data_IF_874531912929
#
_entry.id   IF_874531912929
#
_cell.length_a   1.000
_cell.length_b   1.000
_cell.length_c   1.000
_cell.angle_alpha   90.00
_cell.angle_beta   90.00
_cell.angle_gamma   90.00
#
_symmetry.space_group_name_H-M   'P 1'
#
loop_
_entity.id
_entity.type
_entity.pdbx_description
1 polymer ?
#
# COMPACT_ATOMS: atom_id res chain seq x y z
N UNK A 1 3.92 -10.78 26.22
CA UNK A 1 4.93 -11.24 26.90
C UNK A 1 4.84 -12.89 26.77
N UNK A 2 5.90 -13.19 25.41
CA UNK A 2 5.68 -14.77 25.52
C UNK A 2 6.58 -15.54 26.50
N UNK A 3 6.14 -15.93 27.60
CA UNK A 3 7.04 -16.62 28.22
C UNK A 3 7.65 -17.59 27.66
N UNK A 4 9.22 -17.16 27.89
CA UNK A 4 9.99 -18.26 27.24
C UNK A 4 9.75 -19.77 27.67
N UNK A 5 9.74 -20.54 26.61
CA UNK A 5 9.56 -21.90 26.94
C UNK A 5 10.36 -22.47 28.36
N UNK A 6 9.71 -23.06 29.62
CA UNK A 6 10.66 -23.89 30.09
C UNK A 6 10.88 -25.11 29.29
N UNK A 7 12.23 -25.64 29.34
CA UNK A 7 12.53 -26.87 28.87
C UNK A 7 11.79 -28.36 29.30
N UNK A 8 10.82 -28.15 29.39
CA UNK A 8 9.75 -29.33 29.65
C UNK A 8 9.82 -30.23 28.59
N UNK A 9 10.84 -31.62 28.58
CA UNK A 9 10.61 -32.16 27.98
C UNK A 9 9.49 -33.87 27.06
N UNK A 10 8.38 -33.51 28.16
CA UNK A 10 7.37 -33.67 27.89
C UNK A 10 6.35 -33.26 27.00
N UNK A 11 6.45 -31.94 26.49
CA UNK A 11 5.68 -31.46 25.89
C UNK A 11 5.65 -31.46 24.17
N UNK A 12 4.53 -31.72 23.38
CA UNK A 12 4.85 -32.13 22.34
C UNK A 12 4.82 -33.73 21.73
N UNK A 13 4.84 -34.50 22.49
CA UNK A 13 4.27 -35.74 23.00
C UNK A 13 2.97 -36.29 22.43
N UNK A 14 2.52 -37.61 22.01
CA UNK A 14 1.21 -37.98 21.90
C UNK A 14 0.27 -37.68 22.99
N UNK A 15 0.99 -38.07 23.95
CA UNK A 15 0.59 -37.62 25.77
C UNK A 15 -0.07 -35.69 26.04
N UNK A 16 0.90 -35.47 25.26
CA UNK A 16 0.89 -33.97 25.47
C UNK A 16 1.32 -33.02 24.54
N UNK A 17 -0.16 -32.85 23.54
CA UNK A 17 0.41 -32.22 22.38
C UNK A 17 0.35 -30.87 22.87
N UNK A 18 1.41 -30.19 21.89
CA UNK A 18 1.63 -28.96 21.74
C UNK A 18 -0.25 -28.31 21.25
N UNK A 19 -0.70 -28.02 21.72
CA UNK A 19 -2.03 -26.79 21.69
C UNK A 19 -1.63 -25.91 20.61
N UNK A 20 -1.98 -25.38 19.71
CA UNK A 20 -2.19 -24.39 19.09
C UNK A 20 -3.59 -23.45 19.15
N UNK A 21 -3.78 -22.55 19.42
CA UNK A 21 -4.98 -22.19 19.50
C UNK A 21 -5.45 -21.58 18.22
N UNK A 22 -6.51 -22.38 17.98
CA UNK A 22 -7.48 -22.07 17.25
C UNK A 22 -8.05 -20.39 16.30
N UNK A 23 -7.91 -19.40 17.16
CA UNK A 23 -8.01 -18.00 16.95
C UNK A 23 -6.23 -17.42 16.80
N UNK A 24 -5.25 -18.27 17.23
CA UNK A 24 -3.76 -18.11 16.51
C UNK A 24 -3.66 -18.94 14.46
N UNK A 25 -4.30 -20.02 14.72
CA UNK A 25 -4.34 -20.78 13.78
C UNK A 25 -5.19 -21.58 13.37
N UNK A 26 -6.12 -21.02 12.53
CA UNK A 26 -6.89 -22.06 11.73
C UNK A 26 -6.58 -23.04 10.97
N UNK A 27 -7.06 -24.59 11.10
CA UNK A 27 -6.97 -25.74 10.40
C UNK A 27 -6.55 -25.30 9.30
N UNK A 28 -7.04 -24.73 8.14
CA UNK A 28 -6.60 -24.54 6.83
C UNK A 28 -5.09 -23.60 6.42
N UNK A 29 -5.36 -22.10 7.92
CA UNK A 29 -3.75 -21.68 8.11
C UNK A 29 -2.51 -22.96 8.21
N UNK A 30 -2.92 -23.20 9.17
CA UNK A 30 -1.73 -24.44 9.68
C UNK A 30 -1.37 -25.67 8.44
N UNK A 31 -2.32 -26.07 7.57
CA UNK A 31 -1.71 -26.43 6.77
C UNK A 31 -1.38 -26.03 5.07
N UNK A 32 -1.27 -24.68 5.23
CA UNK A 32 -0.79 -23.76 4.27
C UNK A 32 0.92 -23.30 4.97
N UNK A 33 1.18 -23.38 5.77
CA UNK A 33 2.05 -22.98 6.87
C UNK A 33 2.58 -24.52 6.47
N UNK A 34 2.28 -25.83 6.93
CA UNK A 34 2.62 -26.79 6.70
C UNK A 34 3.30 -26.93 5.53
N UNK A 35 3.21 -26.71 4.30
CA UNK A 35 3.17 -26.84 2.71
C UNK A 35 4.56 -26.06 2.51
N UNK A 36 4.99 -24.48 3.72
CA UNK A 36 6.30 -24.33 3.50
C UNK A 36 7.47 -24.63 3.67
N UNK A 37 6.83 -25.43 5.41
CA UNK A 37 7.84 -26.08 5.79
C UNK A 37 7.92 -27.72 5.63
N UNK A 38 7.17 -28.24 4.74
CA UNK A 38 6.91 -29.64 3.88
C UNK A 38 7.04 -29.76 2.25
N UNK A 39 7.23 -28.73 1.60
CA UNK A 39 7.21 -28.65 0.33
C UNK A 39 7.22 -30.03 0.07
N UNK A 40 6.39 -30.26 -1.43
CA UNK A 40 6.28 -31.65 -2.04
C UNK A 40 7.75 -31.80 -2.68
N UNK A 41 8.15 -31.27 -2.96
CA UNK A 41 9.84 -31.06 -3.25
C UNK A 41 10.42 -29.98 -2.95
N UNK A 42 12.05 -30.26 -3.47
CA UNK A 42 12.51 -28.96 -3.17
C UNK A 42 12.63 -27.69 -3.48
N UNK A 43 12.71 -26.45 -2.93
CA UNK A 43 12.28 -25.17 -3.68
C UNK A 43 10.94 -24.96 -4.16
N UNK A 44 10.11 -25.72 -4.31
CA UNK A 44 8.65 -25.36 -4.55
C UNK A 44 7.92 -25.02 -3.14
N UNK A 45 7.05 -24.04 -3.37
CA UNK A 45 6.46 -23.26 -2.55
C UNK A 45 5.24 -23.19 -3.19
N UNK A 46 4.11 -22.75 -1.91
CA UNK A 46 2.70 -22.22 -2.41
C UNK A 46 2.71 -21.17 -3.12
N UNK A 47 2.10 -21.01 -4.28
CA UNK A 47 1.67 -20.34 -5.46
C UNK A 47 1.11 -18.87 -4.43
N UNK A 48 1.46 -17.74 -4.44
CA UNK A 48 1.25 -16.58 -3.77
C UNK A 48 0.56 -15.90 -4.62
N UNK A 49 -0.91 -15.26 -4.88
CA UNK A 49 -0.97 -14.07 -5.67
C UNK A 49 -1.33 -13.40 -5.16
N UNK A 50 -1.35 -11.94 -5.11
CA UNK A 50 -1.67 -10.07 -4.80
C UNK A 50 -3.27 -10.37 -4.89
N UNK A 51 -4.25 -10.94 -6.27
CA UNK A 51 -5.50 -11.09 -5.85
C UNK A 51 -6.02 -11.91 -5.00
N UNK A 52 -5.51 -12.39 -3.67
CA UNK A 52 -6.16 -13.22 -2.51
C UNK A 52 -5.27 -12.45 -1.59
N UNK A 53 -4.82 -11.42 -1.34
CA UNK A 53 -4.31 -10.97 -0.20
C UNK A 53 -5.24 -11.45 1.12
N UNK A 54 -6.32 -12.01 0.85
CA UNK A 54 -7.29 -11.73 1.93
C UNK A 54 -6.70 -13.15 2.61
N UNK A 55 -6.25 -14.26 1.83
CA UNK A 55 -6.75 -15.49 2.31
C UNK A 55 -5.01 -15.56 3.09
N UNK A 56 -3.82 -14.59 2.79
CA UNK A 56 -2.68 -14.46 2.90
C UNK A 56 -2.46 -13.59 4.53
N UNK A 57 -3.25 -12.99 4.82
CA UNK A 57 -3.57 -11.99 6.07
C UNK A 57 -3.48 -13.04 7.26
N UNK A 58 -4.22 -14.09 7.19
CA UNK A 58 -3.92 -15.01 8.58
C UNK A 58 -2.67 -16.15 8.64
N UNK A 59 -2.52 -15.98 7.22
CA UNK A 59 -0.95 -17.03 7.08
C UNK A 59 0.05 -15.77 7.75
N UNK A 60 0.10 -14.85 7.43
CA UNK A 60 1.62 -14.39 7.52
C UNK A 60 1.30 -13.97 9.40
N UNK A 61 0.07 -13.64 9.86
CA UNK A 61 -0.47 -13.73 11.69
C UNK A 61 0.51 -14.78 12.06
N UNK A 62 0.10 -15.96 11.49
CA UNK A 62 0.10 -17.32 12.26
C UNK A 62 1.77 -17.79 12.05
N UNK A 63 2.18 -16.93 11.38
CA UNK A 63 3.97 -17.33 10.82
C UNK A 63 4.76 -16.12 11.17
N UNK A 64 4.27 -15.20 11.72
CA UNK A 64 4.57 -14.37 12.90
C UNK A 64 4.93 -14.83 14.11
N UNK A 65 3.79 -15.28 14.62
CA UNK A 65 3.26 -16.08 15.95
C UNK A 65 4.25 -16.82 15.93
N UNK A 66 4.54 -17.94 14.89
CA UNK A 66 5.67 -19.20 14.90
C UNK A 66 7.14 -18.60 14.45
N UNK A 67 7.30 -17.14 14.54
CA UNK A 67 8.89 -16.72 14.44
C UNK A 67 9.31 -17.51 12.75
N UNK A 68 8.23 -17.36 12.04
CA UNK A 68 9.00 -18.04 10.81
C UNK A 68 9.59 -17.27 9.54
N UNK A 69 10.07 -16.21 9.94
CA UNK A 69 10.55 -14.57 9.12
C UNK A 69 11.30 -14.83 7.85
N UNK A 70 11.84 -16.19 7.56
CA UNK A 70 11.51 -16.57 5.89
C UNK A 70 10.33 -16.99 5.28
N UNK A 71 9.44 -17.16 6.18
CA UNK A 71 8.08 -17.35 5.33
C UNK A 71 7.53 -16.13 4.76
N UNK A 72 7.47 -15.38 6.14
CA UNK A 72 6.88 -13.87 6.51
C UNK A 72 7.62 -13.54 5.07
N UNK A 73 9.14 -13.58 5.39
CA UNK A 73 9.22 -12.63 3.62
C UNK A 73 9.26 -12.64 2.53
N UNK A 74 9.47 -14.09 2.48
CA UNK A 74 9.01 -14.76 1.01
C UNK A 74 7.75 -14.50 0.29
N UNK A 75 6.38 -14.34 1.28
CA UNK A 75 4.95 -14.41 1.27
C UNK A 75 5.35 -13.00 1.03
N UNK A 76 5.43 -12.49 1.36
CA UNK A 76 5.47 -10.13 1.07
C UNK A 76 6.33 -9.98 0.14
N UNK A 77 7.92 -10.66 -0.35
CA UNK A 77 8.05 -10.62 -1.78
C UNK A 77 7.50 -11.28 -2.68
N UNK A 78 7.07 -12.13 -2.85
CA UNK A 78 5.68 -12.88 -3.76
C UNK A 78 4.59 -11.63 -4.20
N UNK A 79 4.01 -11.19 -3.24
CA UNK A 79 3.35 -10.24 -3.10
C UNK A 79 3.36 -9.16 -3.74
N UNK A 80 4.34 -8.83 -3.58
CA UNK A 80 5.15 -7.27 -4.29
C UNK A 80 5.61 -7.58 -5.75
N UNK A 81 6.19 -9.05 -5.79
CA UNK A 81 6.15 -9.36 -7.40
C UNK A 81 5.29 -9.38 -8.25
N UNK A 82 3.64 -10.10 -7.77
CA UNK A 82 2.68 -10.04 -8.10
C UNK A 82 1.23 -8.82 -7.71
N UNK A 83 1.95 -7.63 -7.75
CA UNK A 83 1.19 -6.53 -7.21
C UNK A 83 0.78 -5.77 -8.44
N UNK A 84 0.96 -6.02 -9.51
CA UNK A 84 0.19 -5.65 -10.91
C UNK A 84 -1.00 -6.27 -11.26
N UNK A 85 -0.61 -7.52 -10.30
CA UNK A 85 -2.79 -8.01 -9.96
C UNK A 85 -3.42 -7.42 -9.37
N UNK A 86 -3.23 -6.52 -8.37
CA UNK A 86 -3.60 -6.54 -7.11
C UNK A 86 -4.93 -5.64 -7.37
N UNK A 87 -5.90 -6.07 -7.15
CA UNK A 87 -7.20 -5.38 -6.91
C UNK A 87 -7.36 -3.66 -6.20
N UNK A 88 -7.63 -2.92 -7.05
CA UNK A 88 -7.71 -1.70 -5.96
C UNK A 88 -8.60 -1.65 -4.77
N UNK A 89 -9.43 -2.20 -4.92
CA UNK A 89 -10.14 -2.44 -3.52
C UNK A 89 -9.38 -2.97 -2.72
N UNK A 90 -8.14 -3.78 -2.71
CA UNK A 90 -7.42 -4.14 -1.65
C UNK A 90 -6.09 -3.18 -1.71
N UNK A 91 -5.89 -2.33 -2.32
CA UNK A 91 -4.55 -1.52 -1.33
C UNK A 91 -4.43 -1.54 -0.50
N UNK A 92 -5.38 -0.73 0.73
CA UNK A 92 -5.66 -0.75 1.74
C UNK A 92 -5.00 -1.54 2.44
N UNK A 93 -5.36 -2.81 2.22
CA UNK A 93 -5.05 -4.10 3.16
C UNK A 93 -3.25 -4.66 3.00
N UNK A 94 -2.75 -3.94 1.45
CA UNK A 94 -1.95 -4.83 0.91
C UNK A 94 -1.04 -3.90 1.58
N UNK A 95 -0.98 -2.28 1.79
CA UNK A 95 0.02 -1.51 2.40
C UNK A 95 0.10 -1.46 3.89
N UNK A 96 -0.95 -1.93 4.57
CA UNK A 96 -1.34 -2.33 5.87
C UNK A 96 -0.45 -3.41 6.23
N UNK A 97 -0.85 -4.81 5.44
CA UNK A 97 0.59 -5.69 5.32
C UNK A 97 1.95 -5.90 5.44
N UNK A 98 1.88 -5.04 4.30
CA UNK A 98 3.69 -4.55 3.85
C UNK A 98 4.07 -3.64 5.24
N UNK A 99 3.37 -2.65 6.08
CA UNK A 99 4.07 -1.68 6.63
C UNK A 99 3.67 -2.67 8.19
N UNK A 100 3.28 -3.29 8.86
CA UNK A 100 3.10 -5.02 9.64
C UNK A 100 4.57 -5.21 9.92
N UNK A 101 4.70 -6.03 8.82
CA UNK A 101 5.80 -7.08 8.96
C UNK A 101 6.88 -6.77 9.08
N UNK A 102 7.50 -5.51 9.12
CA UNK A 102 8.72 -4.85 9.05
C UNK A 102 10.20 -5.36 8.53
N UNK A 103 10.22 -6.63 7.63
CA UNK A 103 11.16 -7.45 7.51
C UNK A 103 12.34 -7.31 6.00
N UNK A 104 11.33 -6.69 5.27
CA UNK A 104 11.84 -6.17 4.22
C UNK A 104 12.49 -4.42 4.25
N UNK A 105 14.19 -4.66 3.66
CA UNK A 105 14.73 -3.74 3.64
C UNK A 105 14.12 -2.24 2.90
N UNK A 106 14.46 -1.37 3.79
CA UNK A 106 13.92 0.23 3.35
C UNK A 106 13.70 0.06 1.82
N UNK A 107 14.69 -0.15 1.73
CA UNK A 107 14.95 -0.01 -0.40
C UNK A 107 13.59 -0.83 -1.00
N UNK A 108 13.35 -1.79 -0.39
CA UNK A 108 12.40 -2.93 -1.29
C UNK A 108 10.87 -2.18 -0.83
N UNK A 109 11.33 -1.51 0.53
CA UNK A 109 9.87 -1.29 1.24
C UNK A 109 9.27 0.34 0.46
N UNK A 110 10.10 0.86 0.22
CA UNK A 110 9.74 1.80 -1.11
C UNK A 110 9.53 1.50 -2.03
N UNK A 111 9.87 0.36 -2.86
CA UNK A 111 9.27 -0.12 -4.14
C UNK A 111 8.22 -1.08 -4.21
N UNK A 112 7.69 -1.26 -3.45
CA UNK A 112 6.81 -1.88 -2.83
C UNK A 112 5.47 -1.38 -2.38
N UNK A 113 5.85 -0.35 -1.44
CA UNK A 113 4.81 0.45 -1.61
C UNK A 113 4.60 1.58 -2.48
N UNK A 114 5.46 1.97 -3.14
CA UNK A 114 4.69 2.81 -4.71
C UNK A 114 3.44 2.14 -5.28
N UNK A 115 3.05 1.57 -5.82
CA UNK A 115 2.09 0.63 -6.86
C UNK A 115 0.76 0.73 -5.94
N UNK A 116 0.60 0.17 -4.61
CA UNK A 116 -0.61 1.08 -3.50
C UNK A 116 -0.97 2.19 -3.63
N UNK A 117 -0.13 3.23 -3.22
CA UNK A 117 0.08 4.29 -2.82
C UNK A 117 -0.33 4.98 -4.11
N UNK A 118 -0.08 4.79 -5.49
CA UNK A 118 -0.21 5.18 -6.66
C UNK A 118 -1.70 5.10 -6.74
N UNK A 119 -2.59 3.73 -6.59
CA UNK A 119 -4.12 3.76 -6.72
C UNK A 119 -4.72 4.99 -5.49
N UNK A 120 -4.25 5.51 -4.91
CA UNK A 120 -4.92 6.66 -3.42
C UNK A 120 -4.57 7.43 -4.05
N UNK A 121 -3.67 7.83 -5.27
CA UNK A 121 -2.82 9.30 -5.21
C UNK A 121 -3.63 9.82 -6.62
N UNK A 122 -3.93 8.26 -7.07
CA UNK A 122 -4.54 9.03 -8.56
C UNK A 122 -6.19 8.58 -8.55
N UNK A 123 -7.06 7.96 -7.22
CA UNK A 123 -8.48 8.23 -7.22
C UNK A 123 -8.95 9.39 -6.49
N UNK A 124 -10.05 10.17 -7.39
CA UNK A 124 -10.72 10.92 -7.35
C UNK A 124 -11.18 11.24 -5.88
N UNK A 125 -11.63 9.92 -5.42
CA UNK A 125 -12.26 9.99 -3.80
C UNK A 125 -11.30 10.04 -2.92
N UNK A 126 -12.00 10.41 -1.93
CA UNK A 126 -10.43 10.30 -0.43
C UNK A 126 -10.82 9.47 -0.02
N UNK A 127 -9.62 9.02 0.74
CA UNK A 127 -9.90 7.72 1.91
C UNK A 127 -11.44 7.38 2.23
N UNK A 128 -11.70 6.43 2.19
CA UNK A 128 -13.16 6.15 3.66
C UNK A 128 -12.80 6.07 4.37
N UNK A 129 -13.82 5.93 5.33
CA UNK A 129 -13.43 5.23 6.63
C UNK A 129 -13.21 3.93 6.90
N UNK A 130 -13.97 3.26 6.35
CA UNK A 130 -13.16 1.80 6.36
C UNK A 130 -11.87 1.66 5.91
N UNK A 131 -10.83 2.28 4.31
CA UNK A 131 -9.53 2.16 4.40
C UNK A 131 -8.79 2.36 5.23
N UNK A 132 -9.40 3.73 5.91
CA UNK A 132 -8.51 4.18 7.18
C UNK A 132 -8.63 3.34 8.71
N UNK A 133 -9.42 2.86 8.95
CA UNK A 133 -9.24 1.56 9.57
C UNK A 133 -8.61 0.32 9.23
N UNK A 134 -8.42 0.58 8.33
CA UNK A 134 -7.21 -1.01 7.94
C UNK A 134 -6.30 -0.33 7.91
N UNK A 135 -5.60 0.74 7.04
CA UNK A 135 -4.56 1.42 7.17
C UNK A 135 -3.97 1.78 8.85
N UNK A 136 -4.92 2.45 9.67
CA UNK A 136 -4.88 3.09 10.68
C UNK A 136 -3.75 4.21 10.69
N UNK A 137 -3.70 5.14 11.66
CA UNK A 137 -3.34 6.95 11.09
C UNK A 137 -1.94 6.91 10.69
N UNK A 138 -0.94 6.32 10.66
CA UNK A 138 0.48 6.42 9.93
C UNK A 138 0.17 6.23 8.51
N UNK A 139 -0.41 4.91 7.79
CA UNK A 139 -0.44 5.04 6.48
C UNK A 139 -1.37 5.71 5.65
N UNK A 140 -2.14 6.14 6.93
CA UNK A 140 -3.59 7.02 6.33
C UNK A 140 -3.28 8.74 6.10
N UNK A 141 -2.50 8.57 6.87
CA UNK A 141 -1.41 10.18 6.91
C UNK A 141 -0.63 10.02 5.57
N UNK A 142 0.59 8.94 5.25
CA UNK A 142 0.64 8.67 4.16
C UNK A 142 0.04 8.87 2.99
N UNK A 143 -0.87 7.68 2.67
CA UNK A 143 -1.82 8.06 1.59
C UNK A 143 -2.61 9.42 1.32
N UNK A 144 -2.91 9.87 2.15
CA UNK A 144 -3.15 11.23 2.06
C UNK A 144 -2.40 12.01 1.38
N UNK A 145 -1.53 12.50 2.51
CA UNK A 145 0.27 13.62 1.84
C UNK A 145 0.27 12.96 0.02
N UNK A 146 0.41 11.48 0.20
CA UNK A 146 1.58 11.20 -1.38
C UNK A 146 -0.08 11.62 -2.23
N UNK A 147 -1.03 11.87 -2.01
CA UNK A 147 -2.52 12.11 -2.73
C UNK A 147 -2.59 13.69 -3.22
N UNK A 148 -2.53 14.62 -1.95
CA UNK A 148 -2.19 16.05 -2.02
C UNK A 148 -1.11 16.25 -2.43
N UNK A 149 0.62 15.98 -2.35
CA UNK A 149 1.35 16.03 -3.41
C UNK A 149 1.58 15.70 -4.89
N UNK A 150 0.71 14.74 -5.02
CA UNK A 150 0.34 14.67 -6.52
C UNK A 150 -0.22 15.27 -7.54
N UNK A 151 -1.36 15.93 -6.49
CA UNK A 151 -2.59 17.02 -7.29
C UNK A 151 -1.69 18.67 -7.32
N UNK A 152 -1.03 18.69 -6.33
CA UNK A 152 -0.08 20.15 -6.14
C UNK A 152 0.52 19.75 -7.42
N UNK A 153 0.95 18.84 -8.07
CA UNK A 153 2.18 18.95 -9.33
C UNK A 153 1.53 18.69 -10.29
N UNK A 154 -0.10 18.74 -10.36
CA UNK A 154 -0.94 19.01 -11.75
C UNK A 154 -1.14 20.43 -11.56
N UNK A 155 -1.58 21.42 -10.24
CA UNK A 155 -1.48 22.51 -10.04
C UNK A 155 -0.08 23.89 -10.45
N UNK A 156 0.41 22.86 -10.24
CA UNK A 156 1.80 23.85 -10.41
C UNK A 156 2.33 23.55 -11.52
N UNK A 157 2.72 22.54 -12.13
CA UNK A 157 3.85 21.73 -13.19
C UNK A 157 3.06 21.82 -14.58
N UNK A 158 1.42 22.75 -14.83
CA UNK A 158 0.48 22.69 -15.63
C UNK A 158 1.63 22.79 -17.52
N UNK A 159 2.16 24.24 -17.20
CA UNK A 159 3.03 24.11 -19.08
C UNK A 159 3.57 22.72 -19.52
N UNK A 160 4.33 21.91 -18.58
CA UNK A 160 5.58 20.81 -18.36
C UNK A 160 4.31 19.76 -18.79
N UNK A 161 3.16 19.48 -17.81
CA UNK A 161 2.50 18.36 -18.05
C UNK A 161 1.49 18.53 -19.11
N UNK A 162 1.39 19.32 -19.80
CA UNK A 162 0.46 20.11 -21.19
C UNK A 162 1.06 19.17 -22.32
N UNK A 163 2.31 19.72 -21.90
CA UNK A 163 2.83 19.43 -23.01
C UNK A 163 3.51 17.97 -23.23
N UNK A 164 3.61 17.30 -22.09
CA UNK A 164 3.63 15.80 -21.87
C UNK A 164 2.72 14.63 -22.76
N UNK A 165 1.36 15.33 -23.02
CA UNK A 165 0.42 14.65 -23.31
C UNK A 165 0.97 14.64 -25.02
N UNK A 166 1.32 13.28 -25.54
CA UNK A 166 1.62 12.40 -26.87
C UNK A 166 0.29 12.43 -27.21
N UNK A 167 -0.10 13.34 -28.22
CA UNK A 167 -1.64 13.60 -29.37
C UNK A 167 -0.74 12.96 -30.26
N UNK A 168 -1.72 12.17 -30.92
CA UNK A 168 -1.56 11.35 -32.24
C UNK A 168 -0.91 12.35 -33.31
N UNK A 169 0.49 11.84 -34.36
CA UNK A 169 0.58 12.82 -35.39
C UNK A 169 -0.33 13.61 -36.37
N UNK A 170 -1.95 12.66 -36.55
CA UNK A 170 -2.55 13.33 -37.54
C UNK A 170 -3.61 14.24 -36.47
N UNK A 171 -3.33 13.85 -35.47
CA UNK A 171 -3.95 15.50 -34.50
C UNK A 171 -3.81 16.51 -35.28
N UNK A 172 -4.89 17.29 -35.81
CA UNK A 172 -4.65 18.68 -36.33
C UNK A 172 -4.87 20.08 -34.76
N UNK A 173 -5.13 19.89 -34.04
CA UNK A 173 -5.19 20.72 -33.23
C UNK A 173 -5.09 19.93 -31.78
N UNK A 174 -3.75 19.35 -31.85
CA UNK A 174 -2.43 19.15 -30.90
C UNK A 174 -2.76 19.91 -29.17
N UNK A 175 -2.75 21.00 -29.37
CA UNK A 175 -2.51 21.99 -28.19
C UNK A 175 -3.84 22.32 -27.90
N UNK A 176 -5.07 21.84 -28.12
CA UNK A 176 -6.43 22.50 -27.93
C UNK A 176 -6.93 21.07 -27.40
N UNK A 177 -6.53 19.83 -27.98
CA UNK A 177 -6.83 18.67 -27.26
C UNK A 177 -5.92 18.13 -25.96
N UNK A 178 -4.92 18.87 -25.93
CA UNK A 178 -3.69 18.33 -24.50
C UNK A 178 -4.29 19.15 -23.87
N UNK A 179 -4.74 20.72 -23.64
CA UNK A 179 -5.79 21.40 -23.08
C UNK A 179 -7.24 21.30 -22.37
N UNK A 180 -7.82 20.39 -23.72
CA UNK A 180 -8.35 19.66 -22.83
C UNK A 180 -8.57 18.30 -22.11
N UNK A 181 -7.56 17.58 -22.49
CA UNK A 181 -7.53 16.33 -21.34
C UNK A 181 -6.87 16.36 -20.43
N UNK A 182 -5.81 17.85 -20.02
CA UNK A 182 -5.78 18.07 -19.25
C UNK A 182 -6.76 18.82 -18.18
N UNK A 183 -7.49 19.42 -18.90
CA UNK A 183 -8.51 19.96 -18.16
C UNK A 183 -9.79 19.53 -17.67
N UNK A 184 -9.90 18.29 -18.48
CA UNK A 184 -11.03 16.77 -17.39
C UNK A 184 -9.76 16.59 -16.33
N UNK A 185 -8.68 16.15 -16.40
CA UNK A 185 -7.50 15.50 -15.40
C UNK A 185 -8.27 16.70 -13.90
N UNK A 186 -8.16 18.07 -14.63
CA UNK A 186 -8.32 18.65 -13.17
C UNK A 186 -9.68 18.56 -12.66
N UNK A 187 -10.44 18.65 -13.53
CA UNK A 187 -12.23 18.25 -13.17
C UNK A 187 -12.83 17.59 -12.40
N UNK A 188 -11.89 16.45 -12.93
CA UNK A 188 -11.79 14.90 -12.08
C UNK A 188 -11.40 15.07 -10.97
N UNK A 189 -10.43 15.49 -10.35
CA UNK A 189 -9.53 16.29 -9.00
C UNK A 189 -10.50 16.44 -7.99
N UNK A 190 -11.19 17.86 -8.80
CA UNK A 190 -12.18 18.61 -7.87
C UNK A 190 -13.74 17.75 -8.04
N UNK A 191 -14.40 17.45 -8.95
CA UNK A 191 -16.06 16.97 -8.89
C UNK A 191 -15.70 15.45 -8.33
N UNK A 192 -16.23 15.64 -6.78
CA UNK A 192 -17.05 14.48 -7.01
C UNK A 192 -18.17 14.36 -8.04
N UNK A 193 -18.40 12.94 -8.33
CA UNK A 193 -19.48 12.82 -9.73
C UNK A 193 -20.44 13.37 -9.35
N UNK A 194 -20.81 14.27 -10.09
CA UNK A 194 -22.26 14.86 -9.72
C UNK A 194 -23.50 13.61 -10.54
N UNK A 195 -23.17 12.48 -10.81
CA UNK A 195 -23.61 11.65 -11.36
C UNK A 195 -24.57 10.91 -9.67
N UNK A 196 -25.83 11.12 -10.24
CA UNK A 196 -27.35 11.28 -9.29
C UNK A 196 -27.17 9.20 -8.93
N UNK A 197 -26.15 8.58 -9.63
CA UNK A 197 -26.10 7.59 -8.95
C UNK A 197 -25.07 7.09 -7.54
N UNK A 198 -25.97 7.27 -6.72
CA UNK A 198 -25.35 7.41 -5.24
C UNK A 198 -24.74 5.61 -4.99
N UNK A 199 -24.38 4.97 -5.85
CA UNK A 199 -22.94 4.33 -5.45
C UNK A 199 -21.38 4.61 -5.12
N UNK A 200 -21.99 4.39 -3.60
CA UNK A 200 -20.50 4.99 -2.82
C UNK A 200 -18.97 4.13 -3.31
N UNK A 201 -18.96 3.48 -4.76
CA UNK A 201 -17.79 2.62 -5.30
C UNK A 201 -17.22 3.17 -6.28
N UNK A 202 -17.61 4.37 -6.60
CA UNK A 202 -16.60 5.27 -8.02
C UNK A 202 -14.88 4.84 -7.25
N UNK A 203 -14.25 3.57 -8.01
CA UNK A 203 -12.55 3.51 -8.12
C UNK A 203 -11.88 4.28 -9.32
N UNK A 204 -12.53 4.82 -9.79
CA UNK A 204 -12.31 5.78 -11.30
C UNK A 204 -10.78 6.37 -10.51
N UNK A 205 -9.99 6.46 -11.51
CA UNK A 205 -8.92 7.44 -11.13
C UNK A 205 -8.64 8.53 -11.45
N UNK A 206 -7.85 9.59 -11.63
CA UNK A 206 -8.42 10.86 -12.41
C UNK A 206 -7.86 11.06 -13.40
N UNK A 207 -7.53 9.85 -14.18
CA UNK A 207 -7.59 10.07 -15.96
C UNK A 207 -8.41 9.33 -17.09
N UNK A 208 -9.11 8.49 -16.11
CA UNK A 208 -10.43 8.35 -16.82
C UNK A 208 -11.21 9.75 -17.47
N UNK A 209 -11.38 9.88 -19.31
CA UNK A 209 -11.97 10.80 -19.19
C UNK A 209 -13.13 10.28 -19.87
N UNK A 210 -14.59 10.47 -19.50
CA UNK A 210 -15.74 10.60 -19.75
C UNK A 210 -16.19 11.48 -21.05
N UNK A 211 -16.13 12.70 -20.58
CA UNK A 211 -16.56 13.56 -21.57
C UNK A 211 -15.86 13.81 -22.86
N UNK A 212 -16.12 14.24 -24.12
CA UNK A 212 -15.30 14.37 -25.20
C UNK A 212 -15.35 15.68 -25.19
N UNK A 213 -15.84 16.81 -24.84
CA UNK A 213 -15.45 18.19 -24.88
C UNK A 213 -14.51 19.15 -25.23
N UNK A 214 -14.39 19.62 -26.45
CA UNK A 214 -12.95 20.18 -26.88
C UNK A 214 -12.00 18.95 -27.21
N UNK A 215 -12.40 17.75 -27.91
CA UNK A 215 -11.28 16.68 -27.71
C UNK A 215 -11.44 16.53 -29.36
N UNK A 216 -10.62 16.47 -30.10
CA UNK A 216 -10.79 16.17 -31.61
C UNK A 216 -11.06 14.77 -32.23
N UNK A 217 -11.86 14.16 -32.91
CA UNK A 217 -12.43 12.89 -33.29
C UNK A 217 -11.21 12.08 -33.44
N UNK A 218 -10.23 12.04 -33.70
CA UNK A 218 -8.69 11.18 -33.42
C UNK A 218 -8.36 11.21 -32.50
N UNK A 219 -8.62 12.60 -31.45
CA UNK A 219 -7.78 12.09 -29.86
C UNK A 219 -9.34 11.20 -28.89
N UNK A 220 -10.14 11.92 -29.13
CA UNK A 220 -11.39 11.46 -28.38
C UNK A 220 -11.29 9.47 -28.42
N UNK A 221 -11.05 8.91 -28.94
CA UNK A 221 -11.08 7.39 -28.77
C UNK A 221 -9.76 6.55 -27.82
N UNK A 222 -8.88 7.85 -27.90
CA UNK A 222 -7.64 7.18 -27.12
C UNK A 222 -7.35 8.21 -25.62
N UNK A 223 -8.29 9.02 -25.54
CA UNK A 223 -7.76 10.67 -24.43
C UNK A 223 -7.83 9.82 -23.09
N UNK A 224 -8.53 8.58 -22.67
CA UNK A 224 -8.04 7.92 -21.15
C UNK A 224 -6.43 7.89 -20.85
N UNK A 225 -6.24 6.95 -22.56
CA UNK A 225 -4.99 6.32 -22.71
C UNK A 225 -4.10 7.65 -22.57
N UNK A 226 -4.33 8.49 -23.77
CA UNK A 226 -3.45 9.84 -23.73
C UNK A 226 -3.15 10.37 -22.36
N UNK A 227 -4.59 10.59 -21.36
CA UNK A 227 -4.04 11.17 -19.73
C UNK A 227 -3.47 9.72 -19.50
N UNK A 228 -3.74 8.42 -19.05
CA UNK A 228 -2.84 7.73 -18.15
C UNK A 228 -1.24 7.67 -18.59
N UNK A 229 -1.21 8.37 -19.45
CA UNK A 229 0.82 8.54 -19.82
C UNK A 229 1.23 9.58 -19.25
N UNK A 230 0.55 10.65 -18.71
CA UNK A 230 1.19 11.18 -17.65
C UNK A 230 1.90 10.45 -16.30
N UNK A 231 0.48 9.29 -15.85
CA UNK A 231 0.63 8.58 -14.89
C UNK A 231 2.07 8.04 -14.85
N UNK A 232 2.53 7.58 -15.59
CA UNK A 232 4.03 6.49 -15.74
C UNK A 232 5.25 7.62 -15.71
N UNK A 233 5.21 8.79 -16.45
CA UNK A 233 6.56 9.53 -16.94
C UNK A 233 6.78 10.76 -15.95
N UNK A 234 5.96 10.88 -14.95
CA UNK A 234 6.29 12.04 -13.69
C UNK A 234 5.59 11.80 -12.81
N UNK A 235 4.58 10.94 -12.50
CA UNK A 235 4.06 11.22 -11.04
C UNK A 235 4.45 9.85 -10.14
N UNK A 236 4.85 8.80 -10.35
CA UNK A 236 5.50 7.46 -9.97
C UNK A 236 6.97 8.09 -8.87
N UNK A 237 7.19 9.29 -9.86
CA UNK A 237 8.46 10.18 -9.37
C UNK A 237 8.20 10.91 -7.75
N UNK A 238 7.15 11.08 -7.48
CA UNK A 238 6.51 12.29 -6.66
C UNK A 238 5.70 11.16 -5.71
N UNK A 239 5.66 10.18 -6.34
CA UNK A 239 5.07 9.17 -5.02
C UNK A 239 6.24 8.46 -4.28
N UNK A 240 7.31 8.40 -5.26
CA UNK A 240 8.30 7.48 -4.63
C UNK A 240 9.33 8.65 -3.61
N UNK A 241 9.09 10.08 -3.89
CA UNK A 241 9.79 11.06 -3.47
C UNK A 241 9.01 11.50 -1.84
N UNK A 242 7.78 11.30 -1.83
CA UNK A 242 7.00 11.60 -0.81
C UNK A 242 7.07 10.45 0.08
N UNK A 243 7.05 9.15 -0.20
CA UNK A 243 7.46 7.97 0.61
C UNK A 243 8.67 8.49 1.31
N UNK A 244 9.33 8.27 0.84
CA UNK A 244 11.14 7.98 1.09
C UNK A 244 10.88 9.71 2.29
N UNK A 245 10.45 10.78 1.90
CA UNK A 245 10.40 11.77 2.87
C UNK A 245 9.37 11.41 3.83
N UNK A 246 8.43 11.05 3.62
CA UNK A 246 7.87 10.54 4.86
C UNK A 246 8.30 9.62 6.12
N UNK A 247 8.43 8.87 5.55
CA UNK A 247 9.26 7.27 6.03
C UNK A 247 11.16 8.20 6.40
N UNK A 248 11.30 9.09 6.41
CA UNK A 248 12.79 9.38 6.97
C UNK A 248 12.48 10.27 8.30
N UNK A 249 11.24 11.23 7.91
CA UNK A 249 10.34 12.02 9.40
C UNK A 249 9.83 10.85 9.95
N UNK A 250 9.92 9.58 10.29
CA UNK A 250 9.07 8.51 11.01
C UNK A 250 10.36 8.13 11.80
N UNK A 251 11.62 7.76 11.47
CA UNK A 251 12.53 7.55 11.81
C UNK A 251 13.12 8.49 12.78
N UNK A 252 13.35 9.46 12.44
CA UNK A 252 13.64 10.78 12.90
C UNK A 252 13.22 10.63 14.08
N UNK A 253 11.97 10.65 13.92
CA UNK A 253 10.74 10.59 15.39
C UNK A 253 11.19 9.60 16.59
N UNK A 254 11.20 8.09 15.81
CA UNK A 254 11.44 7.51 16.74
C UNK A 254 12.51 7.17 17.79
N UNK A 255 14.01 7.77 16.95
CA UNK A 255 15.15 7.80 17.78
C UNK A 255 15.08 9.10 18.46
N UNK A 256 14.36 10.12 18.13
CA UNK A 256 14.23 10.95 19.65
C UNK A 256 13.36 10.52 20.22
N UNK A 257 12.39 9.87 20.56
CA UNK A 257 11.24 9.27 21.62
C UNK A 257 12.25 8.27 22.07
N UNK A 258 12.82 7.10 21.90
CA UNK A 258 13.95 6.25 22.77
C UNK A 258 14.54 6.97 23.29
N UNK A 259 15.36 8.31 22.75
CA UNK A 259 16.36 9.04 23.70
C UNK A 259 15.86 9.93 24.66
N UNK A 260 15.00 10.52 24.80
CA UNK A 260 13.60 11.01 25.83
C UNK A 260 13.29 10.12 26.74
N UNK A 261 12.71 8.49 26.34
CA UNK A 261 12.81 7.74 27.17
C UNK A 261 13.26 6.50 28.23
N UNK A 262 15.09 7.12 27.63
CA UNK A 262 15.77 6.50 28.68
C UNK A 262 16.15 7.49 29.96
N UNK A 263 15.64 8.68 29.66
CA UNK A 263 15.36 9.80 30.90
C UNK A 263 15.50 10.25 31.98
N UNK A 264 14.25 8.91 32.00
CA UNK A 264 12.78 9.43 33.16
C UNK A 264 12.92 8.14 34.24
N UNK A 265 13.87 7.27 34.50
CA UNK A 265 14.25 6.46 35.34
C UNK A 265 14.95 6.53 36.23
N UNK A 266 15.03 8.02 37.29
CA UNK A 266 15.92 8.30 38.20
C UNK A 266 15.54 9.34 39.02
N UNK A 267 14.54 8.76 39.57
CA UNK A 267 14.26 9.73 41.11
C UNK A 267 12.60 9.58 41.47
N UNK A 268 12.65 8.47 42.39
CA UNK A 268 12.05 8.58 43.62
C UNK A 268 11.99 7.71 44.38
N UNK A 269 13.17 7.65 45.20
CA UNK A 269 12.25 6.29 46.90
C UNK A 269 12.69 7.75 47.25
N UNK A 270 11.14 7.16 48.39
CA UNK A 270 10.96 7.72 49.54
C UNK A 270 12.06 7.37 50.62
N UNK A 271 12.24 8.37 51.88
CA UNK A 271 13.36 8.71 52.67
C UNK A 271 12.82 7.74 53.67
N UNK A 272 13.85 6.81 54.06
CA UNK A 272 13.35 5.99 55.58
C UNK A 272 13.97 6.36 56.23
N UNK A 273 12.75 6.59 57.45
CA UNK A 273 12.88 7.17 58.40
C UNK A 273 13.76 6.28 59.27
N UNK A 274 14.25 6.26 60.32
CA UNK A 274 14.96 4.98 61.85
C UNK A 274 15.30 6.25 62.50
#
# INVERSE_FOLDING_TARGET
MFLMPTPNNEEGTEQRPLLLPSDLCSLNVFETICEFIYPESVGIFPKITAKDIASWEPVLAAASALQMDGTIRYILQKLVEDSSQLLRSDAARFMRLIADYDTLPLSQLATNLVGPLCVFAFRRQPISPKEFSILGEKMSALAYHTRENVRDCFLVDQVKLIGSIQTDAACGQKESCRKAIFQQILGNMVNKSNDTSHTNNDQSDIFRITFEQGICSICCPQRSKLAHALMFNMVEGVVKKTYLEMVSTWEGRDLKLESESGLSGEQNRPPTFA
#
